data_IF_425182461995
#
_entry.id   IF_425182461995
#
_cell.length_a   1.000
_cell.length_b   1.000
_cell.length_c   1.000
_cell.angle_alpha   90.00
_cell.angle_beta   90.00
_cell.angle_gamma   90.00
#
_symmetry.space_group_name_H-M   'P 1'
#
loop_
_entity.id
_entity.type
_entity.pdbx_description
1 polymer ?
#
# COMPACT_ATOMS: atom_id res chain seq x y z
N UNK A 1 6.58 13.34 11.55
CA UNK A 1 6.11 11.80 11.24
C UNK A 1 5.69 11.02 12.68
N UNK A 2 6.64 10.97 13.46
CA UNK A 2 7.28 10.05 15.06
C UNK A 2 6.14 10.12 15.75
N UNK A 3 5.37 11.20 15.80
CA UNK A 3 4.37 11.58 16.74
C UNK A 3 3.37 10.53 16.56
N UNK A 4 2.63 10.43 14.71
CA UNK A 4 1.71 9.34 13.92
C UNK A 4 2.39 7.99 14.02
N UNK A 5 3.60 7.62 14.57
CA UNK A 5 3.60 5.69 14.64
C UNK A 5 3.58 5.55 16.00
N UNK A 6 3.58 6.64 16.66
CA UNK A 6 2.69 6.12 18.58
C UNK A 6 0.92 5.78 18.65
N UNK A 7 0.45 6.27 17.70
CA UNK A 7 -0.88 5.41 17.42
C UNK A 7 -0.98 4.21 17.90
N UNK A 8 -2.04 3.57 18.40
CA UNK A 8 -2.03 2.08 17.82
C UNK A 8 -2.43 1.41 16.72
N UNK A 9 -3.14 2.29 15.97
CA UNK A 9 -3.22 2.05 14.34
C UNK A 9 -1.77 1.53 13.48
N UNK A 10 -0.64 2.06 14.35
CA UNK A 10 0.36 1.76 13.52
C UNK A 10 1.47 0.70 14.43
N UNK A 11 0.37 -0.07 15.83
CA UNK A 11 1.41 -1.09 16.37
C UNK A 11 1.32 -1.95 15.50
N UNK A 12 1.73 -2.61 13.91
CA UNK A 12 1.31 -3.03 13.20
C UNK A 12 3.08 -2.90 12.59
N UNK A 13 3.63 -1.81 13.05
CA UNK A 13 4.70 -1.49 12.64
C UNK A 13 5.93 -2.49 13.81
N UNK A 14 5.45 -2.65 14.73
CA UNK A 14 6.14 -3.56 15.78
C UNK A 14 5.92 -4.97 14.97
N UNK A 15 4.71 -5.65 14.61
CA UNK A 15 4.98 -7.03 13.75
C UNK A 15 6.09 -6.50 12.96
N UNK A 16 5.94 -5.50 11.94
CA UNK A 16 6.89 -5.62 11.17
C UNK A 16 8.38 -5.75 11.16
N UNK A 17 8.94 -5.16 12.51
CA UNK A 17 10.40 -4.96 13.27
C UNK A 17 10.92 -6.72 13.46
N UNK A 18 10.13 -7.18 13.57
CA UNK A 18 10.77 -8.87 13.23
C UNK A 18 10.77 -9.36 11.48
N UNK A 19 10.62 -8.34 10.17
CA UNK A 19 10.47 -8.61 9.44
C UNK A 19 11.95 -7.63 8.39
N UNK A 20 13.72 -8.23 8.84
CA UNK A 20 14.49 -7.35 8.50
C UNK A 20 14.49 -7.08 7.17
N UNK A 21 14.12 -7.49 6.05
CA UNK A 21 14.16 -6.97 4.30
C UNK A 21 12.80 -5.99 4.52
N UNK A 22 12.04 -5.73 5.57
CA UNK A 22 11.02 -4.53 5.36
C UNK A 22 11.04 -3.66 5.98
N UNK A 23 12.11 -2.90 5.71
CA UNK A 23 11.45 -1.39 6.51
C UNK A 23 11.06 -0.38 5.96
N UNK A 24 10.12 0.37 6.39
CA UNK A 24 9.45 1.47 5.96
C UNK A 24 9.96 2.86 5.52
N UNK A 25 9.90 3.01 4.95
CA UNK A 25 10.25 4.36 4.04
C UNK A 25 9.67 5.56 4.40
N UNK A 26 9.56 6.30 5.29
CA UNK A 26 8.66 7.14 6.01
C UNK A 26 8.44 8.59 5.34
N UNK A 27 9.71 8.55 4.88
CA UNK A 27 9.49 10.00 4.04
C UNK A 27 9.04 9.83 2.59
N UNK A 28 9.34 8.21 2.13
CA UNK A 28 8.36 8.10 0.75
C UNK A 28 7.18 8.18 0.55
N UNK A 29 6.35 7.67 1.94
CA UNK A 29 5.22 6.58 2.29
C UNK A 29 4.92 8.45 2.47
N UNK A 30 5.02 9.53 3.25
CA UNK A 30 4.62 10.65 3.38
C UNK A 30 4.56 11.55 1.71
N UNK A 31 5.79 11.29 1.15
CA UNK A 31 5.68 11.58 -0.32
C UNK A 31 4.73 11.51 -1.03
N UNK A 32 4.28 9.89 -1.62
CA UNK A 32 3.21 9.53 -1.84
C UNK A 32 1.91 9.88 -1.93
N UNK A 33 1.46 9.71 -0.40
CA UNK A 33 0.38 10.36 0.67
C UNK A 33 0.10 11.82 0.03
N UNK A 34 0.42 12.60 -0.06
CA UNK A 34 0.81 14.15 -0.19
C UNK A 34 0.78 14.66 -1.47
N UNK A 35 0.75 13.36 -2.64
CA UNK A 35 0.96 14.00 -4.34
C UNK A 35 -0.35 13.63 -5.13
N UNK A 36 -0.35 14.42 -5.71
CA UNK A 36 -1.80 14.39 -6.39
C UNK A 36 -1.51 13.76 -7.53
N UNK A 37 -2.45 12.80 -8.27
CA UNK A 37 -2.45 12.53 -9.45
C UNK A 37 -2.91 13.82 -10.60
N UNK A 38 -2.47 13.63 -11.23
CA UNK A 38 -2.65 14.69 -12.82
C UNK A 38 -2.96 13.44 -13.94
N UNK A 39 -3.90 12.86 -14.25
CA UNK A 39 -5.07 11.98 -15.02
C UNK A 39 -4.90 12.73 -16.44
N UNK A 40 -6.33 13.33 -16.65
CA UNK A 40 -6.44 14.14 -18.35
C UNK A 40 -7.19 15.12 -17.49
N UNK A 41 -7.32 16.24 -18.73
CA UNK A 41 -8.22 16.95 -18.31
C UNK A 41 -9.62 17.26 -18.06
N UNK A 42 -10.54 15.80 -17.52
CA UNK A 42 -11.47 15.91 -17.40
C UNK A 42 -11.13 15.56 -15.60
N UNK A 43 -9.94 15.69 -14.91
CA UNK A 43 -9.66 15.46 -13.62
C UNK A 43 -9.24 16.39 -12.87
N UNK A 44 -11.14 16.96 -12.19
CA UNK A 44 -11.41 18.64 -11.54
C UNK A 44 -10.30 17.86 -10.06
N UNK A 45 -10.43 19.02 -9.77
CA UNK A 45 -10.18 19.43 -8.06
C UNK A 45 -10.57 18.77 -6.76
N UNK A 46 -12.16 18.34 -6.98
CA UNK A 46 -12.81 17.45 -6.55
C UNK A 46 -12.67 16.11 -6.93
N UNK A 47 -12.18 14.94 -7.99
CA UNK A 47 -11.63 14.39 -8.32
C UNK A 47 -9.85 13.97 -6.72
N UNK A 48 -9.34 15.10 -7.00
CA UNK A 48 -8.11 15.24 -6.32
C UNK A 48 -8.20 14.85 -4.83
N UNK A 49 -9.59 16.28 -4.63
CA UNK A 49 -9.68 15.80 -2.82
C UNK A 49 -10.23 14.62 -2.81
N UNK A 50 -10.92 13.95 -3.13
CA UNK A 50 -11.91 12.99 -3.15
C UNK A 50 -10.54 11.58 -3.03
N UNK A 51 -9.52 11.58 -4.13
CA UNK A 51 -8.73 10.63 -4.26
C UNK A 51 -7.65 11.02 -2.90
N UNK A 52 -7.05 12.24 -2.60
CA UNK A 52 -6.25 12.41 -1.46
C UNK A 52 -6.76 11.65 -0.21
N UNK A 53 -8.29 12.06 0.12
CA UNK A 53 -9.53 12.08 1.37
C UNK A 53 -9.02 9.98 1.32
N UNK A 54 -9.02 9.21 0.18
CA UNK A 54 -9.38 8.04 0.10
C UNK A 54 -7.74 7.26 0.56
N UNK A 55 -6.79 8.12 -0.11
CA UNK A 55 -5.54 7.59 0.94
C UNK A 55 -5.38 7.63 1.83
N UNK A 56 -5.69 8.64 2.49
CA UNK A 56 -5.32 9.03 3.71
C UNK A 56 -6.22 7.78 4.64
N UNK A 57 -7.58 7.89 4.36
CA UNK A 57 -8.49 7.10 5.44
C UNK A 57 -7.87 5.79 4.93
N UNK A 58 -7.49 5.05 4.07
CA UNK A 58 -6.66 3.81 3.87
C UNK A 58 -5.36 3.57 4.50
N UNK A 59 -4.75 4.97 4.67
CA UNK A 59 -3.47 4.70 5.66
C UNK A 59 -3.85 4.73 6.80
N UNK A 60 -4.80 5.44 7.37
CA UNK A 60 -5.07 6.07 8.99
C UNK A 60 -6.29 4.72 9.54
N UNK A 61 -6.81 3.49 8.59
CA UNK A 61 -7.63 2.74 8.98
C UNK A 61 -9.12 2.99 9.28
N UNK A 62 -9.18 4.41 8.30
CA UNK A 62 -10.68 4.87 8.13
C UNK A 62 -11.39 4.70 7.52
N UNK A 63 -11.51 3.88 6.66
CA UNK A 63 -12.16 3.23 5.70
C UNK A 63 -13.32 2.78 6.76
N UNK A 64 -14.87 2.71 5.87
CA UNK A 64 -15.99 2.11 6.52
C UNK A 64 -16.07 0.73 6.53
N UNK A 65 -15.74 0.43 7.50
CA UNK A 65 -15.57 -1.31 7.03
C UNK A 65 -16.93 -1.48 8.49
N UNK A 66 -17.47 -2.65 8.20
CA UNK A 66 -18.91 -2.97 9.16
C UNK A 66 -18.47 -2.72 10.70
N UNK A 67 -17.27 -3.55 11.01
CA UNK A 67 -16.99 -3.02 12.46
C UNK A 67 -17.08 -1.54 12.61
N UNK A 68 -16.24 -0.60 12.02
CA UNK A 68 -16.43 0.54 11.96
C UNK A 68 -17.64 0.98 12.15
N UNK A 69 -18.59 0.72 11.56
CA UNK A 69 -20.05 1.12 11.29
C UNK A 69 -20.72 0.60 12.10
N UNK A 70 -20.59 -0.48 12.91
CA UNK A 70 -21.39 -0.75 14.30
C UNK A 70 -21.11 0.67 15.30
N UNK A 71 -19.63 1.00 15.52
CA UNK A 71 -19.48 2.02 16.35
C UNK A 71 -19.99 3.26 16.45
N UNK A 72 -20.27 3.66 15.33
CA UNK A 72 -20.95 5.13 14.42
C UNK A 72 -22.20 5.23 14.29
N UNK A 73 -22.72 3.86 14.00
CA UNK A 73 -24.10 4.04 14.23
C UNK A 73 -24.54 2.17 14.66
N UNK A 74 -24.60 2.10 15.69
CA UNK A 74 -24.91 0.77 16.12
C UNK A 74 -26.40 0.41 15.75
N UNK A 75 -27.28 1.66 15.80
CA UNK A 75 -28.94 1.36 15.76
C UNK A 75 -28.87 1.15 14.43
N UNK A 76 -28.26 0.63 13.50
CA UNK A 76 -28.68 0.55 12.44
C UNK A 76 -27.28 -0.69 11.56
N UNK A 77 -26.22 -1.06 12.05
CA UNK A 77 -25.74 -2.14 11.73
C UNK A 77 -25.10 -2.91 12.96
N UNK A 78 -25.90 -3.04 13.88
CA UNK A 78 -25.49 -3.92 15.26
C UNK A 78 -25.56 -5.36 15.33
N UNK A 79 -26.75 -5.38 14.27
CA UNK A 79 -26.98 -7.01 14.27
C UNK A 79 -26.89 -7.68 12.81
N UNK A 80 -25.55 -6.47 12.11
CA UNK A 80 -25.32 -7.58 10.54
C UNK A 80 -23.40 -8.06 11.58
N UNK A 81 -23.77 -9.24 11.51
CA UNK A 81 -22.33 -10.09 12.44
C UNK A 81 -21.41 -10.41 11.20
N UNK A 82 -21.64 -10.32 10.50
CA UNK A 82 -21.31 -11.27 9.19
C UNK A 82 -20.37 -10.03 7.58
N UNK A 83 -19.64 -10.39 7.50
CA UNK A 83 -18.98 -9.77 5.76
C UNK A 83 -20.01 -9.72 4.60
N UNK A 84 -20.74 -8.96 4.81
CA UNK A 84 -21.66 -8.85 3.24
C UNK A 84 -21.00 -9.88 2.19
N UNK A 85 -19.92 -9.67 1.86
CA UNK A 85 -19.34 -10.34 0.83
C UNK A 85 -19.42 -12.19 1.02
N UNK A 86 -18.71 -12.42 2.28
CA UNK A 86 -18.15 -13.45 2.35
C UNK A 86 -18.79 -14.31 3.39
N UNK A 87 -20.08 -13.85 3.85
CA UNK A 87 -20.91 -14.91 5.22
C UNK A 87 -20.32 -15.59 6.40
N UNK A 88 -19.29 -14.78 6.34
CA UNK A 88 -18.55 -16.02 7.02
C UNK A 88 -17.53 -15.15 8.04
N UNK A 89 -17.14 -14.30 8.29
CA UNK A 89 -16.09 -13.33 9.44
C UNK A 89 -16.64 -11.86 9.75
N UNK A 90 -16.19 -11.48 10.39
CA UNK A 90 -16.39 -10.27 10.70
C UNK A 90 -15.65 -9.02 9.37
N UNK A 91 -15.67 -8.82 9.15
CA UNK A 91 -15.67 -7.34 8.25
C UNK A 91 -14.97 -6.93 9.25
N UNK A 92 -13.76 -5.96 9.20
CA UNK A 92 -12.74 -5.48 10.02
C UNK A 92 -11.90 -4.68 8.62
N UNK A 93 -11.02 -3.86 9.21
CA UNK A 93 -9.90 -3.58 8.00
C UNK A 93 -9.28 -4.56 7.33
N UNK A 94 -8.87 -5.36 7.93
CA UNK A 94 -7.70 -6.68 7.62
C UNK A 94 -8.59 -7.73 6.48
N UNK A 95 -9.52 -7.60 7.07
CA UNK A 95 -10.93 -8.35 6.33
C UNK A 95 -11.18 -7.98 5.08
N UNK A 96 -11.18 -6.55 5.22
CA UNK A 96 -12.07 -6.09 3.76
C UNK A 96 -10.74 -6.06 2.26
N UNK A 97 -9.78 -6.39 2.76
CA UNK A 97 -9.16 -6.70 1.62
C UNK A 97 -8.64 -8.54 1.68
N UNK A 98 -8.13 -9.33 2.92
CA UNK A 98 -8.20 -10.45 2.57
C UNK A 98 -9.69 -11.81 2.54
N UNK A 99 -11.08 -10.66 2.66
CA UNK A 99 -12.21 -11.49 2.22
C UNK A 99 -11.79 -12.91 0.97
N UNK A 100 -12.57 -14.23 1.21
CA UNK A 100 -12.28 -14.84 0.21
C UNK A 100 -12.95 -14.65 -1.05
N UNK A 101 -13.73 -13.51 -1.22
CA UNK A 101 -14.26 -12.94 -2.25
C UNK A 101 -13.84 -12.26 -2.58
N UNK A 102 -13.24 -11.14 -2.95
CA UNK A 102 -12.52 -10.06 -2.91
C UNK A 102 -10.59 -10.22 -3.26
N UNK A 103 -10.18 -11.47 -2.61
CA UNK A 103 -8.61 -11.76 -2.53
C UNK A 103 -8.56 -12.01 -4.03
N UNK A 104 -8.78 -12.26 -4.81
CA UNK A 104 -8.10 -12.66 -6.51
C UNK A 104 -8.37 -11.59 -7.22
N UNK A 105 -8.83 -10.03 -6.46
CA UNK A 105 -8.86 -8.89 -7.02
C UNK A 105 -8.16 -8.46 -6.34
N UNK A 106 -7.60 -8.23 -5.48
CA UNK A 106 -6.39 -7.54 -4.42
C UNK A 106 -5.37 -8.81 -4.87
N UNK A 107 -5.04 -9.60 -5.21
CA UNK A 107 -4.01 -10.50 -5.68
C UNK A 107 -3.65 -9.66 -7.54
N UNK A 108 -4.96 -9.33 -7.95
CA UNK A 108 -4.33 -8.69 -9.33
C UNK A 108 -3.81 -7.09 -9.62
N UNK A 109 -4.58 -6.28 -8.45
CA UNK A 109 -4.11 -5.11 -7.84
C UNK A 109 -2.36 -5.51 -7.97
N UNK A 110 -1.98 -6.16 -6.82
CA UNK A 110 -0.72 -5.98 -6.15
C UNK A 110 0.44 -6.96 -7.23
N UNK A 111 -0.38 -7.76 -8.07
CA UNK A 111 0.34 -8.06 -9.12
C UNK A 111 0.27 -7.14 -10.41
N UNK A 112 -0.54 -5.98 -11.15
CA UNK A 112 -0.42 -4.94 -11.67
C UNK A 112 0.91 -3.80 -11.14
N UNK A 113 0.51 -3.75 -9.92
CA UNK A 113 1.29 -3.06 -8.84
C UNK A 113 2.58 -3.57 -9.02
N UNK A 114 3.19 -4.57 -8.98
CA UNK A 114 4.61 -5.19 -8.81
C UNK A 114 5.20 -4.99 -10.41
N UNK A 115 4.22 -5.63 -11.79
CA UNK A 115 4.79 -5.25 -12.78
C UNK A 115 4.88 -3.93 -13.30
N UNK A 116 4.45 -2.77 -13.03
CA UNK A 116 4.36 -1.69 -12.78
C UNK A 116 6.06 -1.00 -12.58
N UNK A 117 5.74 -1.34 -11.67
CA UNK A 117 7.73 -1.11 -10.88
C UNK A 117 8.55 -1.91 -11.46
N UNK A 118 8.20 -3.11 -11.59
CA UNK A 118 9.40 -4.01 -12.29
C UNK A 118 9.54 -3.10 -14.14
N UNK A 119 8.44 -2.63 -14.93
CA UNK A 119 8.96 -1.79 -16.26
C UNK A 119 9.41 -0.50 -15.72
N UNK A 120 9.23 0.46 -14.67
CA UNK A 120 10.07 1.22 -14.02
C UNK A 120 11.50 1.21 -13.89
N UNK A 121 11.33 0.01 -13.37
CA UNK A 121 13.39 -0.23 -13.25
C UNK A 121 13.45 -0.75 -14.64
N UNK A 122 12.98 -1.95 -15.66
CA UNK A 122 13.41 -1.62 -16.71
C UNK A 122 13.79 -0.40 -17.28
N UNK A 123 12.85 0.63 -17.39
CA UNK A 123 12.90 1.84 -18.20
C UNK A 123 14.49 2.73 -17.50
N UNK A 124 14.44 2.64 -16.15
CA UNK A 124 15.43 3.09 -15.24
C UNK A 124 17.01 2.32 -15.95
N UNK A 125 16.90 1.27 -15.79
CA UNK A 125 18.08 -0.05 -16.08
C UNK A 125 18.92 0.75 -18.00
N UNK A 126 17.59 1.04 -18.74
CA UNK A 126 18.00 0.96 -19.99
C UNK A 126 18.33 2.85 -20.18
N UNK A 127 17.82 3.33 -19.30
CA UNK A 127 18.33 5.08 -19.26
C UNK A 127 19.79 5.08 -19.41
N UNK A 128 20.16 4.33 -17.91
CA UNK A 128 21.25 4.33 -17.56
C UNK A 128 22.49 3.55 -18.64
N UNK A 129 21.33 2.49 -19.42
CA UNK A 129 22.52 1.41 -20.37
C UNK A 129 23.40 0.30 -18.74
N UNK A 130 22.15 -0.05 -17.76
CA UNK A 130 22.82 -0.63 -16.83
C UNK A 130 21.72 -1.83 -17.16
N UNK A 131 21.99 -3.54 -16.92
CA UNK A 131 20.75 -4.59 -16.97
C UNK A 131 20.27 -4.90 -15.30
N UNK A 132 19.11 -4.35 -15.57
CA UNK A 132 18.58 -3.97 -14.27
C UNK A 132 18.07 -5.70 -13.43
N UNK A 133 17.75 -7.01 -14.30
CA UNK A 133 17.67 -7.83 -13.75
C UNK A 133 17.91 -8.83 -12.94
N UNK A 134 19.14 -8.41 -11.93
CA UNK A 134 19.61 -8.77 -10.60
C UNK A 134 18.84 -8.01 -9.68
N UNK A 135 18.81 -6.76 -10.01
CA UNK A 135 17.77 -5.61 -8.88
C UNK A 135 16.16 -6.42 -9.35
N UNK A 136 15.72 -6.52 -10.30
CA UNK A 136 14.21 -6.95 -10.40
C UNK A 136 13.89 -8.25 -9.71
N UNK A 137 15.31 -9.20 -9.88
CA UNK A 137 14.97 -10.87 -8.67
C UNK A 137 14.85 -10.82 -7.74
N UNK A 138 15.74 -9.46 -6.53
CA UNK A 138 15.40 -8.88 -5.47
C UNK A 138 13.92 -8.26 -5.08
N UNK A 139 13.99 -7.21 -6.21
CA UNK A 139 12.09 -6.86 -5.93
C UNK A 139 11.45 -8.01 -5.87
N UNK A 140 11.17 -9.11 -6.81
CA UNK A 140 10.36 -10.21 -6.71
C UNK A 140 10.47 -11.04 -5.42
N UNK A 141 11.41 -11.15 -4.49
CA UNK A 141 11.93 -11.67 -3.81
C UNK A 141 11.45 -11.05 -2.59
N UNK A 142 10.69 -9.42 -2.50
CA UNK A 142 10.47 -8.37 -1.19
C UNK A 142 8.85 -9.52 -0.84
N UNK A 143 9.15 -9.74 0.43
CA UNK A 143 7.99 -10.32 1.31
C UNK A 143 6.49 -9.75 1.11
N UNK A 144 6.68 -8.85 0.41
CA UNK A 144 5.30 -7.69 0.38
C UNK A 144 4.30 -7.96 -0.51
N UNK A 145 5.01 -8.74 -1.72
CA UNK A 145 3.93 -9.67 -2.55
C UNK A 145 3.57 -10.72 -2.20
N UNK A 146 3.57 -11.62 -1.37
CA UNK A 146 2.62 -11.84 -0.73
C UNK A 146 1.23 -12.21 -0.20
N UNK A 147 0.31 -11.93 -0.17
CA UNK A 147 -0.68 -11.57 0.37
C UNK A 147 -1.75 -12.96 1.16
N UNK A 148 -1.07 -12.70 2.64
CA UNK A 148 -2.10 -13.55 2.84
C UNK A 148 -2.41 -12.15 4.49
N UNK A 149 -2.59 -12.98 5.55
CA UNK A 149 -3.56 -12.63 6.90
C UNK A 149 -1.88 -12.32 8.02
N UNK A 150 -1.15 -13.32 7.66
CA UNK A 150 0.04 -13.25 8.83
C UNK A 150 1.40 -12.04 8.28
N UNK A 151 0.86 -11.90 6.97
CA UNK A 151 2.20 -11.04 6.23
C UNK A 151 1.77 -9.44 6.52
N UNK A 152 2.02 -9.05 7.45
CA UNK A 152 2.33 -7.58 8.02
C UNK A 152 2.94 -6.61 6.53
N UNK A 153 3.67 -7.37 5.96
CA UNK A 153 4.50 -6.61 4.82
C UNK A 153 3.58 -6.14 3.65
N UNK A 154 2.71 -7.22 3.32
CA UNK A 154 1.83 -7.14 2.07
C UNK A 154 0.68 -6.28 2.87
N UNK A 155 0.32 -6.09 4.04
CA UNK A 155 -0.85 -5.12 4.37
C UNK A 155 -0.74 -3.83 4.50
N UNK A 156 0.72 -3.69 5.11
CA UNK A 156 1.39 -2.82 5.27
C UNK A 156 1.52 -2.01 3.64
N UNK A 157 1.83 -2.25 2.77
CA UNK A 157 1.76 -2.06 1.43
C UNK A 157 0.67 -1.74 0.79
N UNK A 158 -0.62 -2.31 1.48
CA UNK A 158 -1.84 -2.21 0.64
C UNK A 158 -2.38 -0.60 1.25
N UNK A 159 -2.06 -0.79 2.57
CA UNK A 159 -1.68 0.69 3.46
C UNK A 159 -1.24 2.15 2.69
N UNK A 160 -0.64 1.65 1.91
CA UNK A 160 0.50 2.85 1.36
C UNK A 160 1.82 3.01 1.57
N UNK A 161 1.51 2.62 3.31
CA UNK A 161 3.28 2.63 3.63
C UNK A 161 4.50 1.63 2.59
N UNK A 162 5.28 2.61 2.20
CA UNK A 162 6.08 2.08 1.04
C UNK A 162 7.89 1.83 1.51
N UNK A 163 8.22 0.69 1.26
CA UNK A 163 9.69 -0.05 1.47
C UNK A 163 10.93 1.15 0.98
N UNK A 164 11.96 0.96 1.91
CA UNK A 164 12.65 1.57 1.70
C UNK A 164 13.56 0.93 0.29
N UNK A 165 13.85 -0.41 0.29
CA UNK A 165 14.00 -1.02 -0.72
C UNK A 165 13.55 -0.58 -1.95
N UNK A 166 12.23 -0.14 -2.21
CA UNK A 166 11.97 1.00 -3.52
C UNK A 166 12.88 1.80 -4.04
N UNK A 167 13.37 2.65 -3.32
CA UNK A 167 14.27 3.65 -3.71
C UNK A 167 15.61 3.54 -4.09
N UNK A 168 16.20 2.34 -2.98
CA UNK A 168 17.24 1.63 -2.81
C UNK A 168 17.43 0.51 -4.46
N UNK A 169 16.64 -0.23 -4.48
CA UNK A 169 17.07 -0.31 -6.29
C UNK A 169 17.04 0.58 -7.11
N UNK A 170 16.59 1.93 -6.99
CA UNK A 170 16.88 2.98 -8.44
C UNK A 170 18.48 3.52 -7.99
N UNK A 171 18.35 3.76 -6.75
CA UNK A 171 19.71 4.11 -5.94
C UNK A 171 21.10 2.97 -6.65
N UNK A 172 20.65 1.30 -6.52
CA UNK A 172 21.81 0.66 -7.07
C UNK A 172 22.03 0.56 -8.48
N UNK A 173 20.66 1.80 -9.28
CA UNK A 173 21.17 1.75 -10.86
C UNK A 173 21.72 3.19 -11.04
N UNK A 174 22.05 3.74 -9.70
CA UNK A 174 22.85 4.98 -10.30
C UNK A 174 21.96 5.75 -10.18
N UNK A 175 20.57 5.78 -10.24
CA UNK A 175 18.95 6.76 -10.21
C UNK A 175 19.21 7.80 -8.38
N UNK A 176 19.27 8.94 -8.56
CA UNK A 176 19.50 9.34 -7.07
C UNK A 176 17.77 9.22 -6.94
N UNK A 177 17.92 9.62 -5.47
CA UNK A 177 16.41 8.97 -4.60
C UNK A 177 15.44 10.39 -4.78
N UNK A 178 16.07 11.36 -4.85
CA UNK A 178 14.93 12.48 -5.72
C UNK A 178 14.23 12.63 -6.87
N UNK A 179 14.98 11.83 -8.03
CA UNK A 179 14.65 11.50 -9.62
C UNK A 179 13.60 10.19 -9.53
N UNK A 180 14.07 9.08 -8.30
CA UNK A 180 13.01 8.11 -8.25
C UNK A 180 11.89 8.35 -7.78
N UNK A 181 11.53 9.15 -6.67
CA UNK A 181 10.33 9.77 -6.05
C UNK A 181 9.28 10.23 -6.96
N UNK A 182 9.79 10.69 -8.33
CA UNK A 182 9.24 11.92 -9.31
C UNK A 182 9.17 10.39 -10.19
N UNK A 183 9.50 9.39 -10.51
CA UNK A 183 9.15 8.50 -11.13
C UNK A 183 7.88 7.84 -11.23
N UNK A 184 6.53 8.38 -11.58
CA UNK A 184 5.34 8.05 -11.61
C UNK A 184 5.37 7.23 -12.69
#
# INVERSE_FOLDING_TARGET
>A
MHRLTRLSRFNFTIALSSTPDFVIDWDLTWFSLNSEPQHDASFTRAHASSHHTFKFKLFLEDLPTLEHLKRIRPDLYIDILLCRSCLDSKEDFMHLFMCKCRRIAMEQILLSYQHHFINKLQEAGDLVKKDPSLIINKFKSLPCWSFSSSNWTSYSLVRGCLPKSFVEFFEELSIPRNSAMKTR
#
